data_IF_476538372262
#
_entry.id   IF_476538372262
#
_cell.length_a   1.000
_cell.length_b   1.000
_cell.length_c   1.000
_cell.angle_alpha   90.00
_cell.angle_beta   90.00
_cell.angle_gamma   90.00
#
_symmetry.space_group_name_H-M   'P 1'
#
loop_
_entity.id
_entity.type
_entity.pdbx_description
1 polymer ?
#
# COMPACT_ATOMS: atom_id res chain seq x y z
N UNK A 1 3.45 -23.35 -19.14
CA UNK A 1 3.89 -22.41 -18.51
C UNK A 1 2.04 -22.32 -17.55
N UNK A 2 2.16 -22.81 -16.29
CA UNK A 2 0.52 -23.35 -15.66
C UNK A 2 0.10 -21.84 -14.68
N UNK A 3 -0.68 -21.16 -15.49
CA UNK A 3 -1.22 -20.31 -14.84
C UNK A 3 -2.08 -20.19 -13.61
N UNK A 4 -1.88 -21.66 -12.97
CA UNK A 4 -3.09 -21.71 -12.42
C UNK A 4 -2.67 -22.19 -11.10
N UNK A 5 -1.99 -21.67 -10.64
CA UNK A 5 -1.68 -20.93 -8.55
C UNK A 5 -1.22 -20.15 -8.18
N UNK A 6 -0.96 -18.79 -8.79
CA UNK A 6 -0.49 -17.84 -7.97
C UNK A 6 -1.48 -17.41 -6.79
N UNK A 7 -1.31 -17.95 -5.66
CA UNK A 7 -2.13 -17.58 -5.04
C UNK A 7 -1.74 -16.34 -4.14
N UNK A 8 -2.59 -15.15 -4.02
CA UNK A 8 -3.22 -14.03 -2.97
C UNK A 8 -2.96 -13.89 -1.99
N UNK A 9 -1.92 -13.08 -0.95
CA UNK A 9 -2.63 -13.25 -0.28
C UNK A 9 -2.36 -11.29 0.97
N UNK A 10 -3.18 -10.91 1.81
CA UNK A 10 -3.33 -9.53 2.70
C UNK A 10 -2.33 -9.82 3.72
N UNK A 11 -1.22 -9.14 3.14
CA UNK A 11 0.04 -9.66 4.49
C UNK A 11 -0.03 -8.13 5.60
N UNK A 12 -0.09 -8.49 6.48
CA UNK A 12 0.02 -7.29 7.71
C UNK A 12 1.70 -6.63 7.66
N UNK A 13 1.17 -5.50 7.23
CA UNK A 13 3.07 -4.35 7.34
C UNK A 13 3.09 -3.54 8.30
N UNK A 14 2.21 -3.28 9.32
CA UNK A 14 2.35 -2.81 10.33
C UNK A 14 1.48 -1.01 9.83
N UNK A 15 1.81 -0.15 10.86
CA UNK A 15 1.10 1.02 10.54
C UNK A 15 1.98 2.56 10.05
N UNK A 16 1.32 3.38 9.61
CA UNK A 16 2.10 4.40 9.25
C UNK A 16 1.94 6.02 9.86
N UNK A 17 3.02 6.05 10.96
CA UNK A 17 2.78 7.32 11.75
C UNK A 17 2.66 8.70 10.50
N UNK A 18 1.68 9.42 11.03
CA UNK A 18 1.33 11.21 10.57
C UNK A 18 3.09 11.61 10.17
N UNK A 19 2.62 11.82 8.70
CA UNK A 19 3.86 12.67 8.28
C UNK A 19 3.52 13.89 7.03
N UNK A 20 3.09 14.52 7.85
CA UNK A 20 2.02 15.52 6.25
C UNK A 20 3.28 16.31 5.46
N UNK A 21 2.95 16.03 4.20
CA UNK A 21 3.42 17.02 3.18
C UNK A 21 4.40 16.00 2.62
N UNK A 22 4.99 15.36 2.99
CA UNK A 22 5.77 14.13 2.63
C UNK A 22 5.12 13.51 1.76
N UNK A 23 5.21 13.19 0.22
CA UNK A 23 4.68 12.48 -0.98
C UNK A 23 5.44 11.06 -0.95
N UNK A 24 5.05 10.05 -0.58
CA UNK A 24 5.04 8.71 -0.70
C UNK A 24 5.18 7.52 -2.05
N UNK A 25 5.60 6.40 -2.07
CA UNK A 25 5.16 5.49 -2.29
C UNK A 25 5.71 4.11 -1.94
N UNK A 26 4.96 3.14 -2.29
CA UNK A 26 5.83 1.71 -1.99
C UNK A 26 6.39 0.95 -3.34
N UNK A 27 6.65 1.29 -3.90
CA UNK A 27 7.16 0.96 -5.30
C UNK A 27 7.78 1.88 -5.92
N UNK A 28 8.79 1.61 -7.08
CA UNK A 28 9.36 2.39 -7.82
C UNK A 28 8.37 2.53 -9.49
N UNK A 29 8.32 3.49 -9.60
CA UNK A 29 7.46 3.96 -11.35
C UNK A 29 8.40 3.04 -12.38
N UNK A 30 7.88 2.59 -13.84
CA UNK A 30 8.38 1.59 -14.33
C UNK A 30 8.54 0.11 -14.36
N UNK A 31 8.33 -0.26 -12.50
CA UNK A 31 8.53 -1.12 -12.20
C UNK A 31 7.14 -2.22 -13.12
N UNK A 32 7.02 -3.48 -12.83
CA UNK A 32 6.04 -4.37 -12.80
C UNK A 32 5.17 -4.39 -11.59
N UNK A 33 3.63 -3.93 -11.69
CA UNK A 33 2.97 -4.23 -10.44
C UNK A 33 3.41 -5.52 -9.75
N UNK A 34 3.87 -5.59 -8.47
CA UNK A 34 4.04 -6.75 -7.68
C UNK A 34 2.87 -6.49 -6.80
N UNK A 35 2.08 -5.75 -6.02
CA UNK A 35 1.40 -5.85 -5.01
C UNK A 35 0.44 -4.72 -5.22
N UNK A 36 -0.54 -4.80 -4.42
CA UNK A 36 -1.08 -3.59 -4.19
C UNK A 36 -1.06 -3.06 -2.46
N UNK A 37 -1.60 -2.32 -2.30
CA UNK A 37 -1.48 -1.53 -1.18
C UNK A 37 -3.28 -1.40 -0.34
N UNK A 38 -3.42 -1.95 0.53
CA UNK A 38 -4.42 -1.52 1.45
C UNK A 38 -4.67 -0.75 2.48
N UNK A 39 -4.99 0.20 2.77
CA UNK A 39 -4.89 1.10 3.91
C UNK A 39 -6.01 1.10 4.55
N UNK A 40 -6.25 1.01 6.21
CA UNK A 40 -7.46 0.93 6.77
C UNK A 40 -7.01 2.45 8.01
N UNK A 41 -7.75 3.06 7.18
CA UNK A 41 -8.07 4.58 7.74
C UNK A 41 -8.95 5.20 8.48
N UNK A 42 -8.28 5.71 10.02
CA UNK A 42 -9.57 5.89 11.34
C UNK A 42 -10.42 7.40 10.85
N UNK A 43 -11.21 7.87 11.52
CA UNK A 43 -12.32 8.73 10.92
C UNK A 43 -11.63 10.15 10.81
N UNK A 44 -11.51 10.80 9.81
CA UNK A 44 -11.42 12.44 9.74
C UNK A 44 -10.05 12.51 8.88
N UNK A 45 -9.27 11.26 7.87
CA UNK A 45 -8.02 11.40 7.51
C UNK A 45 -8.52 12.54 6.65
N UNK A 46 -7.20 13.22 5.90
CA UNK A 46 -7.25 13.68 4.72
C UNK A 46 -5.81 13.29 4.25
N UNK A 47 -6.06 13.51 2.56
CA UNK A 47 -4.77 12.86 1.72
C UNK A 47 -5.16 13.36 0.65
N UNK A 48 -3.53 12.94 0.05
CA UNK A 48 -3.23 13.60 -1.51
C UNK A 48 -3.03 12.56 -2.14
N UNK A 49 -3.67 12.23 -3.71
CA UNK A 49 -2.84 11.25 -4.61
C UNK A 49 -2.63 11.77 -5.54
N UNK A 50 -1.63 11.63 -6.35
CA UNK A 50 -1.36 11.95 -7.75
C UNK A 50 -1.77 11.23 -8.94
N UNK A 51 -2.87 11.99 -9.10
CA UNK A 51 -3.15 11.25 -10.63
C UNK A 51 -2.52 10.40 -11.72
N UNK A 52 -2.64 9.36 -12.31
CA UNK A 52 -1.98 8.50 -13.44
C UNK A 52 -0.13 8.60 -12.56
N UNK A 53 0.52 8.90 -11.84
CA UNK A 53 1.89 8.53 -11.53
C UNK A 53 1.71 7.18 -11.72
N UNK A 54 1.26 6.02 -11.00
CA UNK A 54 1.78 4.69 -10.99
C UNK A 54 1.82 4.35 -12.93
N UNK A 55 1.38 5.22 -14.02
CA UNK A 55 1.85 4.76 -15.04
C UNK A 55 3.09 5.55 -15.78
N UNK A 56 3.33 6.47 -15.07
CA UNK A 56 5.12 7.09 -14.97
C UNK A 56 5.84 7.12 -14.46
N UNK A 57 7.26 6.57 -15.31
CA UNK A 57 8.39 6.63 -15.05
C UNK A 57 9.16 8.22 -13.96
N UNK A 58 8.50 7.92 -13.13
CA UNK A 58 8.71 8.67 -11.96
C UNK A 58 10.31 8.86 -11.08
N UNK A 59 11.09 9.70 -10.93
CA UNK A 59 12.32 9.39 -10.18
C UNK A 59 11.84 9.11 -8.54
N UNK A 60 12.15 8.35 -7.90
CA UNK A 60 11.68 7.94 -6.80
C UNK A 60 12.92 7.27 -5.71
N UNK A 61 13.33 8.19 -4.34
CA UNK A 61 14.09 7.87 -3.74
C UNK A 61 14.11 7.45 -2.37
N UNK A 62 14.75 6.76 -1.71
CA UNK A 62 15.44 5.91 -0.60
C UNK A 62 14.92 6.98 0.59
N UNK A 63 13.60 7.08 1.18
CA UNK A 63 13.44 8.05 2.28
C UNK A 63 14.08 7.70 3.88
N UNK A 64 13.93 8.64 4.28
CA UNK A 64 14.02 8.00 6.10
C UNK A 64 12.93 6.61 6.43
N UNK A 65 11.92 6.71 5.71
CA UNK A 65 10.81 5.70 5.89
C UNK A 65 10.97 4.69 5.46
N UNK A 66 10.33 3.20 5.36
CA UNK A 66 10.83 2.20 4.37
C UNK A 66 9.39 2.38 3.09
N UNK A 67 9.24 3.68 2.65
CA UNK A 67 8.70 3.85 1.32
C UNK A 67 9.75 4.95 0.76
N UNK A 68 9.36 4.94 -0.68
CA UNK A 68 10.65 5.72 -1.66
C UNK A 68 9.73 7.08 -1.41
N UNK A 69 10.38 7.97 -1.44
CA UNK A 69 10.00 9.55 -1.14
C UNK A 69 10.03 10.15 -3.16
N UNK A 70 9.01 10.99 -3.15
CA UNK A 70 8.73 11.31 -4.45
C UNK A 70 8.98 12.98 -4.72
N UNK A 71 9.68 13.99 -5.21
CA UNK A 71 9.67 15.71 -5.55
C UNK A 71 8.13 15.74 -5.62
N UNK A 72 7.72 16.69 -5.03
CA UNK A 72 6.63 16.75 -5.95
C UNK A 72 6.90 17.81 -7.26
N UNK A 73 7.63 18.43 -7.25
CA UNK A 73 8.25 19.16 -8.52
C UNK A 73 8.24 17.84 -9.30
N UNK A 74 8.82 16.43 -9.39
CA UNK A 74 8.83 15.85 -10.43
C UNK A 74 7.01 15.38 -11.01
N UNK A 75 6.37 15.56 -9.43
CA UNK A 75 4.66 14.88 -10.47
C UNK A 75 4.65 16.08 -11.13
N UNK A 76 4.61 17.01 -10.66
CA UNK A 76 4.00 18.24 -11.37
C UNK A 76 4.48 18.48 -12.56
N UNK A 77 6.18 18.20 -13.11
CA UNK A 77 6.59 18.02 -14.24
C UNK A 77 6.03 16.99 -15.29
N UNK A 78 6.18 15.74 -14.85
CA UNK A 78 5.30 14.49 -15.41
C UNK A 78 3.40 14.72 -15.53
N UNK A 79 2.90 15.97 -15.19
CA UNK A 79 1.40 16.02 -15.94
C UNK A 79 0.50 15.53 -14.57
N UNK A 80 1.37 15.03 -13.13
CA UNK A 80 1.05 13.97 -12.06
C UNK A 80 0.17 15.22 -11.08
N UNK A 81 -1.18 15.30 -11.42
CA UNK A 81 -2.09 16.52 -11.15
C UNK A 81 -2.84 15.77 -9.44
N UNK A 82 -2.27 16.55 -8.22
CA UNK A 82 -2.95 16.15 -7.42
C UNK A 82 -4.44 15.71 -6.59
N UNK A 83 -5.10 15.18 -6.24
CA UNK A 83 -6.02 14.93 -6.02
C UNK A 83 -6.30 14.77 -4.44
N UNK A 84 -7.19 15.54 -3.98
CA UNK A 84 -7.67 15.27 -2.46
C UNK A 84 -8.22 13.65 -2.60
N UNK A 85 -8.19 13.27 -1.22
CA UNK A 85 -9.19 12.13 -0.65
C UNK A 85 -9.45 12.20 0.64
N UNK A 86 -10.38 12.45 0.90
CA UNK A 86 -11.26 13.34 2.32
C UNK A 86 -12.00 11.46 2.49
N UNK A 87 -11.70 11.08 3.48
CA UNK A 87 -12.71 10.04 4.40
C UNK A 87 -13.21 10.52 5.66
N UNK A 88 -14.47 11.28 5.88
CA UNK A 88 -14.86 11.48 7.40
C UNK A 88 -14.82 10.22 8.59
N UNK A 89 -15.61 9.67 7.48
CA UNK A 89 -16.19 8.23 8.96
C UNK A 89 -15.14 7.12 8.68
N UNK A 90 -13.98 7.58 8.16
CA UNK A 90 -12.51 6.36 7.58
C UNK A 90 -12.92 5.57 6.94
N UNK A 91 -12.24 4.31 6.38
CA UNK A 91 -12.67 3.30 5.92
C UNK A 91 -11.10 2.70 5.30
N UNK A 92 -12.16 1.91 4.16
CA UNK A 92 -10.61 1.38 3.48
C UNK A 92 -10.29 2.02 2.21
N UNK A 93 -8.67 2.02 1.81
CA UNK A 93 -8.21 2.62 0.57
C UNK A 93 -7.50 1.28 -0.18
N UNK A 94 -7.42 1.40 -1.44
CA UNK A 94 -6.64 0.13 -2.18
C UNK A 94 -6.11 1.36 -3.17
N UNK A 95 -4.53 1.15 -3.28
CA UNK A 95 -3.94 1.56 -4.05
C UNK A 95 -3.02 0.84 -4.82
N UNK A 96 -2.69 1.07 -5.98
CA UNK A 96 -1.57 0.47 -6.78
C UNK A 96 -0.55 1.22 -6.01
N UNK A 97 0.35 0.28 -5.85
CA UNK A 97 1.82 0.16 -5.31
C UNK A 97 2.84 1.43 -5.88
N UNK A 98 2.54 1.67 -6.93
CA UNK A 98 3.48 2.72 -7.88
C UNK A 98 3.00 4.02 -7.38
N UNK A 99 1.18 3.98 -7.25
CA UNK A 99 0.69 5.44 -7.31
C UNK A 99 1.75 6.17 -5.74
N UNK A 100 1.60 7.42 -6.31
CA UNK A 100 2.40 8.51 -5.47
C UNK A 100 1.28 8.95 -4.40
N UNK A 101 1.43 9.16 -3.25
CA UNK A 101 0.38 9.46 -2.33
C UNK A 101 1.02 10.77 -1.39
N UNK A 102 0.42 11.80 -0.83
CA UNK A 102 1.10 12.28 0.59
C UNK A 102 0.75 11.69 1.49
N UNK A 103 1.50 11.69 2.26
CA UNK A 103 1.47 10.75 4.06
C UNK A 103 0.57 12.22 4.66
N UNK A 104 -0.28 11.26 4.90
CA UNK A 104 -1.51 11.71 6.43
C UNK A 104 -0.86 12.76 7.65
N UNK A 105 -2.35 13.81 7.76
CA UNK A 105 -2.13 14.55 9.33
C UNK A 105 -2.53 13.23 9.97
N UNK A 106 -3.24 11.62 9.87
CA UNK A 106 -3.79 10.87 10.96
C UNK A 106 -2.93 9.32 10.81
N UNK A 107 -3.01 8.42 11.86
CA UNK A 107 -2.33 7.82 12.07
C UNK A 107 -3.25 6.30 10.90
N UNK A 108 -2.51 5.16 10.31
CA UNK A 108 -3.29 4.33 9.86
C UNK A 108 -2.57 2.73 9.98
N UNK A 109 -3.62 1.80 9.29
CA UNK A 109 -2.54 0.42 9.19
C UNK A 109 -2.71 0.36 7.83
N UNK A 110 -1.37 -0.54 7.14
CA UNK A 110 -1.64 -1.15 6.01
C UNK A 110 -1.17 -2.54 5.68
N UNK A 111 -1.46 -2.64 4.91
CA UNK A 111 -1.28 -4.22 4.37
C UNK A 111 -1.21 -4.15 2.48
N UNK A 112 -0.15 -5.24 2.47
CA UNK A 112 0.22 -5.64 0.84
C UNK A 112 -0.79 -6.99 0.74
N UNK A 113 -1.61 -6.52 -0.55
CA UNK A 113 -2.28 -7.44 -1.31
C UNK A 113 -0.75 -8.05 -2.30
N UNK A 114 -0.55 -8.94 -2.18
CA UNK A 114 0.86 -9.89 -3.15
C UNK A 114 0.59 -11.16 -2.97
N UNK A 115 1.42 -11.51 -4.52
CA UNK A 115 1.61 -13.02 -4.36
C UNK A 115 2.32 -13.84 -3.26
N UNK A 116 1.74 -14.45 -2.38
CA UNK A 116 2.09 -15.48 -0.95
C UNK A 116 3.93 -16.06 -1.66
N UNK A 117 3.77 -16.43 -3.11
CA UNK A 117 5.69 -16.82 -3.62
C UNK A 117 6.30 -16.01 -3.29
N UNK A 118 6.28 -14.77 -4.17
CA UNK A 118 6.74 -13.59 -3.75
C UNK A 118 7.22 -13.09 -2.77
N UNK A 119 5.64 -12.38 -2.16
CA UNK A 119 5.98 -12.28 -0.28
C UNK A 119 7.30 -13.19 0.64
N UNK A 120 7.08 -14.68 0.16
CA UNK A 120 8.25 -15.69 0.77
C UNK A 120 9.75 -15.61 0.47
N UNK A 121 9.65 -15.34 -1.39
CA UNK A 121 11.34 -14.78 -1.47
C UNK A 121 11.70 -13.78 -0.98
N UNK A 122 11.03 -12.82 -1.07
CA UNK A 122 11.30 -11.44 -0.77
C UNK A 122 11.41 -11.42 0.72
N UNK A 123 11.10 -11.93 1.92
CA UNK A 123 10.94 -11.84 3.11
C UNK A 123 12.80 -12.29 3.43
N UNK A 124 13.13 -13.05 2.49
CA UNK A 124 14.81 -13.72 2.68
C UNK A 124 15.63 -12.68 2.66
N UNK A 125 15.31 -11.42 1.98
CA UNK A 125 16.41 -10.70 1.05
C UNK A 125 16.03 -9.12 1.47
N UNK A 126 14.93 -8.44 2.09
CA UNK A 126 15.08 -7.09 3.50
C UNK A 126 14.17 -7.35 3.83
N UNK A 127 14.80 -6.31 4.71
CA UNK A 127 14.18 -6.38 6.36
C UNK A 127 12.73 -5.88 6.86
N UNK A 128 12.43 -4.65 5.57
CA UNK A 128 10.86 -4.35 5.19
C UNK A 128 9.97 -5.63 4.77
N UNK A 129 10.55 -6.62 4.01
CA UNK A 129 9.35 -7.66 3.68
C UNK A 129 9.28 -8.77 5.26
N UNK A 130 10.65 -9.11 5.76
CA UNK A 130 10.65 -9.72 6.80
C UNK A 130 9.75 -9.46 7.72
N UNK A 131 9.28 -8.19 7.73
CA UNK A 131 8.14 -7.70 8.90
C UNK A 131 6.53 -7.32 8.72
N UNK A 132 6.75 -8.10 7.13
CA UNK A 132 5.33 -8.47 6.53
C UNK A 132 4.57 -9.81 7.36
N UNK A 133 3.86 -10.04 7.45
CA UNK A 133 2.88 -11.19 8.33
C UNK A 133 2.08 -11.54 7.37
N UNK A 134 2.01 -12.37 6.99
CA UNK A 134 0.93 -13.49 6.41
C UNK A 134 -0.31 -13.79 7.39
N UNK A 135 -1.26 -13.78 6.83
CA UNK A 135 -2.97 -13.32 8.06
C UNK A 135 -2.19 -15.27 8.48
N UNK A 136 -2.70 -15.12 9.54
CA UNK A 136 -2.39 -16.65 10.63
C UNK A 136 -3.29 -17.87 10.26
N UNK A 137 -4.60 -17.36 9.33
CA UNK A 137 -5.50 -18.63 8.57
C UNK A 137 -5.88 -17.39 7.74
N UNK A 138 -6.56 -18.16 6.90
CA UNK A 138 -7.54 -18.29 5.96
C UNK A 138 -8.86 -18.63 5.77
N UNK A 139 -8.96 -19.75 6.87
CA UNK A 139 -10.14 -20.49 7.69
C UNK A 139 -11.50 -19.24 7.89
N UNK A 140 -12.08 -18.77 7.11
CA UNK A 140 -13.55 -18.49 7.60
C UNK A 140 -14.08 -18.15 8.55
N UNK A 141 -13.84 -19.60 9.32
CA UNK A 141 -14.12 -19.76 10.73
C UNK A 141 -13.48 -18.86 11.21
N UNK A 142 -11.96 -19.28 11.29
CA UNK A 142 -10.99 -18.60 12.00
C UNK A 142 -11.52 -16.64 11.96
N UNK A 143 -11.20 -16.38 11.08
CA UNK A 143 -11.53 -15.45 10.99
C UNK A 143 -12.92 -14.62 11.22
N UNK A 144 -14.07 -14.98 10.84
CA UNK A 144 -15.51 -14.87 12.20
C UNK A 144 -14.82 -14.70 13.67
N UNK A 145 -14.21 -16.12 14.19
CA UNK A 145 -13.58 -16.02 15.41
C UNK A 145 -13.25 -14.80 15.74
N UNK A 146 -12.07 -13.96 15.12
CA UNK A 146 -12.07 -12.39 15.16
C UNK A 146 -12.76 -11.23 15.43
N UNK A 147 -14.22 -11.78 15.30
CA UNK A 147 -15.19 -10.71 15.47
C UNK A 147 -15.31 -9.96 13.78
N UNK A 148 -14.88 -10.55 12.72
CA UNK A 148 -15.24 -9.90 11.55
C UNK A 148 -16.11 -10.71 10.97
N UNK A 149 -17.39 -10.09 10.49
CA UNK A 149 -18.68 -9.86 9.55
C UNK A 149 -18.35 -10.60 8.65
N UNK A 150 -17.94 -11.86 8.32
CA UNK A 150 -17.53 -12.35 6.40
C UNK A 150 -18.88 -12.97 5.80
N UNK A 151 -19.52 -11.64 5.05
CA UNK A 151 -20.32 -12.02 3.63
C UNK A 151 -19.65 -13.14 2.84
N UNK A 152 -20.34 -14.30 2.43
CA UNK A 152 -20.02 -14.52 1.63
C UNK A 152 -21.04 -14.74 0.31
N UNK A 153 -20.23 -13.81 -0.73
CA UNK A 153 -20.65 -13.85 -2.44
C UNK A 153 -21.23 -14.60 -2.98
#
# INVERSE_FOLDING_TARGET
MDALNSRYILAYSGGLSPDPGRTLSFQKGGQELIMLVVQVWPKSPSSKYYRASHKKEITKVRGATRFFEVAPAELKEKGCDAEDLDMDQGGLVIWDARLSTMSRDTWSYFYLFVEEQYLMKRKASSSFWKGCIPPSSQDLDEVAGLGVDVHKG
#
